data_IF_643222513803
#
_entry.id   IF_643222513803
#
_cell.length_a   1.000
_cell.length_b   1.000
_cell.length_c   1.000
_cell.angle_alpha   90.00
_cell.angle_beta   90.00
_cell.angle_gamma   90.00
#
_symmetry.space_group_name_H-M   'P 1'
#
loop_
_entity.id
_entity.type
_entity.pdbx_description
1 polymer ?
#
# COMPACT_ATOMS: atom_id res chain seq x y z
N UNK A 1 -17.76 -0.19 -27.21
CA UNK A 1 -18.44 -1.09 -26.21
C UNK A 1 -17.76 -1.19 -24.86
N UNK A 2 -18.47 -0.77 -23.49
CA UNK A 2 -18.80 -0.74 -22.48
C UNK A 2 -17.54 -1.95 -21.95
N UNK A 3 -16.30 -2.04 -22.01
CA UNK A 3 -15.73 -3.27 -21.41
C UNK A 3 -15.74 -3.53 -19.73
N UNK A 4 -17.00 -4.30 -19.77
CA UNK A 4 -17.55 -4.46 -17.66
C UNK A 4 -16.33 -4.96 -17.28
N UNK A 5 -15.06 -4.25 -16.75
CA UNK A 5 -13.72 -4.97 -16.27
C UNK A 5 -14.40 -6.34 -14.69
N UNK A 6 -13.99 -6.76 -15.37
CA UNK A 6 -14.30 -8.03 -14.59
C UNK A 6 -13.63 -7.51 -12.86
N UNK A 7 -14.25 -7.88 -12.27
CA UNK A 7 -13.86 -7.33 -10.63
C UNK A 7 -12.74 -8.15 -10.15
N UNK A 8 -11.59 -8.49 -10.14
CA UNK A 8 -10.46 -8.95 -9.66
C UNK A 8 -10.58 -10.39 -8.30
N UNK A 9 -10.71 -11.30 -8.27
CA UNK A 9 -11.68 -12.11 -7.60
C UNK A 9 -10.44 -12.01 -6.11
N UNK A 10 -11.14 -12.00 -5.02
CA UNK A 10 -10.57 -11.57 -3.88
C UNK A 10 -10.67 -13.25 -2.74
N UNK A 11 -10.17 -14.13 -3.25
CA UNK A 11 -10.33 -15.21 -1.91
C UNK A 11 -10.43 -14.77 -0.73
N UNK A 12 -11.77 -15.40 -0.61
CA UNK A 12 -12.17 -15.26 1.16
C UNK A 12 -10.83 -15.67 2.40
N UNK A 13 -10.08 -16.11 2.20
CA UNK A 13 -8.99 -17.17 3.26
C UNK A 13 -8.09 -15.27 2.83
N UNK A 14 -8.30 -15.32 1.58
CA UNK A 14 -6.92 -14.06 1.47
C UNK A 14 -7.59 -12.51 2.31
N UNK A 15 -8.96 -12.36 2.26
CA UNK A 15 -9.79 -11.54 2.63
C UNK A 15 -10.26 -11.56 4.26
N UNK A 16 -10.10 -13.02 4.76
CA UNK A 16 -9.71 -12.62 6.39
C UNK A 16 -8.37 -12.09 6.93
N UNK A 17 -7.56 -12.02 6.06
CA UNK A 17 -6.09 -11.46 6.63
C UNK A 17 -5.75 -10.34 7.23
N UNK A 18 -5.54 -9.94 8.13
CA UNK A 18 -4.98 -8.65 8.83
C UNK A 18 -4.35 -7.70 7.88
N UNK A 19 -3.87 -7.77 6.55
CA UNK A 19 -3.32 -7.39 5.50
C UNK A 19 -4.47 -6.59 4.58
N UNK A 20 -5.69 -7.40 4.39
CA UNK A 20 -6.49 -6.71 3.81
C UNK A 20 -7.50 -6.28 4.26
N UNK A 21 -7.68 -6.36 5.63
CA UNK A 21 -8.82 -5.85 6.61
C UNK A 21 -7.87 -4.57 6.83
N UNK A 22 -7.09 -4.35 6.99
CA UNK A 22 -6.14 -2.83 6.82
C UNK A 22 -6.03 -2.22 5.90
N UNK A 23 -6.31 -3.29 4.97
CA UNK A 23 -5.98 -2.00 3.52
C UNK A 23 -7.62 -1.71 3.23
N UNK A 24 -8.64 -2.23 3.83
CA UNK A 24 -9.94 -1.96 3.15
C UNK A 24 -9.83 -0.23 4.81
N UNK A 25 -8.93 -0.81 5.30
CA UNK A 25 -9.45 0.61 6.53
C UNK A 25 -8.89 1.98 6.01
N UNK A 26 -7.61 1.71 5.21
CA UNK A 26 -6.68 2.67 4.84
C UNK A 26 -7.14 3.33 3.81
N UNK A 27 -7.94 2.36 2.81
CA UNK A 27 -8.32 2.99 1.33
C UNK A 27 -9.52 4.20 1.94
N UNK A 28 -10.39 3.52 2.87
CA UNK A 28 -11.53 4.42 3.51
C UNK A 28 -11.13 6.04 4.03
N UNK A 29 -10.34 5.42 4.58
CA UNK A 29 -9.42 6.26 5.50
C UNK A 29 -9.11 7.81 4.44
N UNK A 30 -8.34 7.33 3.69
CA UNK A 30 -8.06 8.60 2.27
C UNK A 30 -9.33 8.98 1.81
N UNK A 31 -10.19 7.91 1.58
CA UNK A 31 -11.87 8.97 1.13
C UNK A 31 -12.59 10.00 2.16
N UNK A 32 -11.73 11.04 1.91
CA UNK A 32 -12.69 12.51 2.65
C UNK A 32 -13.99 12.42 2.57
N UNK A 33 -14.66 12.32 1.39
CA UNK A 33 -16.09 12.40 0.77
C UNK A 33 -16.94 11.29 1.14
N UNK A 34 -16.73 9.91 1.70
CA UNK A 34 -17.52 8.69 1.80
C UNK A 34 -18.14 7.93 0.98
N UNK A 35 -17.22 8.47 -0.42
CA UNK A 35 -17.94 8.03 -1.40
C UNK A 35 -17.42 6.14 -1.41
N UNK A 36 -16.63 5.59 -0.97
CA UNK A 36 -16.53 4.36 -0.86
C UNK A 36 -17.36 3.36 0.43
N UNK A 37 -18.10 3.93 1.59
CA UNK A 37 -18.33 3.55 2.63
C UNK A 37 -18.79 2.11 2.67
N UNK A 38 -20.16 2.34 1.97
CA UNK A 38 -20.31 1.05 1.76
C UNK A 38 -20.07 -0.09 0.26
N UNK A 39 -19.20 -0.10 0.02
CA UNK A 39 -18.42 -0.48 -0.97
C UNK A 39 -17.74 -2.04 -0.11
N UNK A 40 -18.02 -3.26 -0.96
CA UNK A 40 -17.54 -4.43 -0.37
C UNK A 40 -16.37 -4.45 -0.82
N UNK A 41 -15.25 -5.09 -0.35
CA UNK A 41 -13.58 -5.36 0.43
C UNK A 41 -13.33 -5.18 -1.58
N UNK A 42 -13.58 -6.45 -2.12
CA UNK A 42 -13.41 -6.45 -3.54
C UNK A 42 -13.33 -5.72 -4.99
N UNK A 43 -14.62 -4.91 -4.29
CA UNK A 43 -14.77 -3.63 -5.00
C UNK A 43 -14.10 -2.86 -5.11
N UNK A 44 -13.71 -2.20 -3.45
CA UNK A 44 -12.97 -1.08 -3.02
C UNK A 44 -11.17 -1.08 -3.24
N UNK A 45 -10.96 -2.42 -3.23
CA UNK A 45 -9.79 -2.58 -3.70
C UNK A 45 -9.22 -3.51 -4.78
N UNK A 46 -10.37 -3.58 -5.87
CA UNK A 46 -9.93 -3.58 -7.29
C UNK A 46 -9.00 -2.50 -8.24
N UNK A 47 -9.19 -1.75 -7.80
CA UNK A 47 -8.34 -0.56 -8.26
C UNK A 47 -6.95 -0.49 -8.18
N UNK A 48 -6.43 -1.92 -7.08
CA UNK A 48 -5.07 -2.00 -6.67
C UNK A 48 -4.51 -2.96 -8.02
N UNK A 49 -5.32 -4.21 -8.00
CA UNK A 49 -4.78 -4.72 -8.99
C UNK A 49 -5.20 -4.24 -10.45
N UNK A 50 -4.18 -4.53 -11.07
CA UNK A 50 -3.42 -4.01 -12.50
C UNK A 50 -2.68 -5.11 -13.31
N UNK A 51 -3.21 -5.60 -14.69
CA UNK A 51 -2.28 -6.71 -14.87
C UNK A 51 -1.32 -5.99 -15.88
N UNK A 52 -0.70 -6.84 -16.30
CA UNK A 52 0.80 -6.55 -17.01
C UNK A 52 0.73 -5.86 -18.04
N UNK A 53 -0.79 -6.16 -19.11
CA UNK A 53 -0.73 -5.78 -20.38
C UNK A 53 -1.48 -4.11 -19.60
N UNK A 54 -2.20 -3.58 -18.92
CA UNK A 54 -2.88 -2.56 -18.86
C UNK A 54 -1.78 -1.89 -17.61
N UNK A 55 -1.13 -1.79 -16.87
CA UNK A 55 0.00 -1.49 -16.43
C UNK A 55 0.53 -0.95 -17.65
N UNK A 56 1.51 -1.17 -18.62
CA UNK A 56 2.22 -0.82 -19.67
C UNK A 56 1.13 0.08 -20.51
N UNK A 57 0.25 -0.12 -20.64
CA UNK A 57 -0.81 1.11 -21.52
C UNK A 57 -0.53 2.57 -20.34
N UNK A 58 -0.93 3.13 -19.17
CA UNK A 58 -0.72 3.84 -18.40
C UNK A 58 0.72 4.49 -19.07
N UNK A 59 0.57 5.61 -19.56
CA UNK A 59 1.64 6.65 -19.59
C UNK A 59 2.31 7.55 -18.23
N UNK A 60 3.32 7.81 -18.63
CA UNK A 60 4.17 8.18 -17.17
C UNK A 60 4.53 9.23 -17.64
N UNK A 61 3.67 10.25 -17.55
CA UNK A 61 3.94 11.72 -17.94
C UNK A 61 3.10 12.83 -17.01
N UNK A 62 4.11 13.96 -16.15
CA UNK A 62 3.45 14.40 -15.08
C UNK A 62 3.48 13.84 -14.23
N UNK A 63 2.30 14.99 -13.65
CA UNK A 63 1.88 14.08 -12.26
C UNK A 63 1.13 12.97 -12.18
N UNK A 64 1.50 11.91 -11.28
CA UNK A 64 0.50 11.09 -11.25
C UNK A 64 -0.65 11.55 -10.66
N UNK A 65 -1.87 11.01 -10.86
CA UNK A 65 -3.03 11.54 -10.59
C UNK A 65 -3.37 11.21 -8.76
N UNK A 66 -4.31 12.31 -8.56
CA UNK A 66 -4.14 12.01 -6.77
C UNK A 66 -4.43 10.73 -6.61
N UNK A 67 -5.49 9.96 -6.97
CA UNK A 67 -6.36 8.93 -6.68
C UNK A 67 -5.36 7.71 -6.68
N UNK A 68 -4.31 8.01 -7.35
CA UNK A 68 -3.18 6.82 -7.24
C UNK A 68 -1.79 6.66 -6.60
N UNK A 69 -1.74 8.51 -5.93
CA UNK A 69 -1.31 8.95 -4.69
C UNK A 69 -1.48 8.40 -3.39
N UNK A 70 -3.09 9.17 -3.05
CA UNK A 70 -4.18 7.72 -2.48
C UNK A 70 -4.06 6.54 -2.02
N UNK A 71 -4.27 5.57 -3.22
CA UNK A 71 -3.43 3.79 -3.10
C UNK A 71 -2.27 3.82 -2.56
N UNK A 72 -1.47 4.97 -3.24
CA UNK A 72 0.22 4.75 -2.39
C UNK A 72 0.03 5.04 -1.38
N UNK A 73 -0.20 5.46 -0.60
CA UNK A 73 -0.72 6.35 0.84
C UNK A 73 -0.40 5.06 1.50
N UNK A 74 -2.22 4.81 1.10
CA UNK A 74 -3.11 3.64 2.36
C UNK A 74 -2.42 2.54 2.06
N UNK A 75 -1.50 2.07 1.14
CA UNK A 75 -0.58 0.78 1.28
C UNK A 75 0.27 0.63 2.16
N UNK A 76 0.73 2.05 2.36
CA UNK A 76 2.44 2.49 2.92
C UNK A 76 1.44 2.65 4.42
N UNK A 77 0.22 2.62 4.74
CA UNK A 77 0.16 3.16 5.82
C UNK A 77 -0.37 1.98 6.31
N UNK A 78 -0.87 0.62 5.54
CA UNK A 78 -1.33 -0.58 5.51
C UNK A 78 0.36 -0.92 6.40
N UNK A 79 1.37 -0.92 5.78
CA UNK A 79 2.46 -1.79 6.53
C UNK A 79 2.68 -0.89 7.64
N UNK A 80 2.51 0.24 8.08
CA UNK A 80 2.62 0.65 8.68
C UNK A 80 2.18 0.12 10.03
N UNK A 81 0.95 0.38 10.06
CA UNK A 81 -0.14 -0.33 11.03
C UNK A 81 0.20 -2.01 11.24
N UNK A 82 0.54 -2.78 10.16
CA UNK A 82 0.78 -4.07 10.76
C UNK A 82 2.56 -4.05 11.25
N UNK A 83 3.18 -3.27 11.20
CA UNK A 83 4.57 -3.07 12.05
C UNK A 83 4.22 -2.68 12.98
N UNK A 84 3.23 -1.68 13.22
CA UNK A 84 2.38 -1.32 14.93
C UNK A 84 2.16 -2.67 16.00
N UNK A 85 2.03 -3.36 14.50
CA UNK A 85 0.93 -4.29 15.42
C UNK A 85 1.83 -4.96 15.67
N UNK A 86 2.92 -5.93 15.48
CA UNK A 86 3.62 -6.75 15.89
C UNK A 86 4.86 -6.54 16.56
N UNK A 87 5.09 -4.93 16.45
CA UNK A 87 6.46 -4.81 17.60
C UNK A 87 5.66 -4.19 19.00
N UNK A 88 4.45 -3.26 18.86
CA UNK A 88 3.69 -2.48 19.85
C UNK A 88 4.40 -1.20 19.78
N UNK A 89 5.40 -0.78 19.13
CA UNK A 89 5.53 0.72 18.66
C UNK A 89 5.10 1.16 17.62
N UNK A 90 5.01 2.65 17.45
CA UNK A 90 4.24 3.13 16.72
C UNK A 90 5.38 3.51 15.41
N UNK A 91 4.49 3.34 14.84
CA UNK A 91 5.07 3.29 12.64
C UNK A 91 4.13 4.00 12.22
N UNK A 92 5.34 4.94 11.71
CA UNK A 92 4.94 6.22 11.01
C UNK A 92 5.48 6.21 9.59
N UNK A 93 4.93 6.32 8.70
CA UNK A 93 4.82 6.48 7.00
C UNK A 93 5.14 7.97 6.72
N UNK A 94 6.09 8.16 5.72
CA UNK A 94 6.76 9.18 5.28
C UNK A 94 6.81 8.72 3.57
N UNK A 95 5.92 9.55 2.62
CA UNK A 95 6.01 9.48 1.55
C UNK A 95 5.91 10.57 0.21
N UNK A 96 7.47 10.68 -0.33
CA UNK A 96 7.74 11.93 -1.13
C UNK A 96 7.45 11.53 -2.34
N UNK A 97 6.19 12.09 -3.37
CA UNK A 97 6.68 11.83 -4.77
C UNK A 97 6.43 12.79 -5.44
N UNK A 98 7.66 12.74 -6.05
CA UNK A 98 8.19 14.27 -7.54
C UNK A 98 6.93 14.07 -8.35
N UNK A 99 7.46 15.61 -9.67
CA UNK A 99 5.79 15.78 -10.48
C UNK A 99 6.05 14.70 -11.35
N UNK A 100 7.23 13.75 -11.70
CA UNK A 100 7.61 12.55 -12.49
C UNK A 100 7.13 11.01 -12.07
N UNK A 101 6.61 11.35 -10.54
CA UNK A 101 6.11 9.87 -10.52
C UNK A 101 7.40 9.44 -9.80
N UNK A 102 8.40 10.15 -9.67
CA UNK A 102 9.67 9.16 -8.47
C UNK A 102 9.66 9.66 -7.46
N UNK A 103 10.12 8.98 -6.56
CA UNK A 103 9.83 9.11 -4.39
C UNK A 103 10.51 8.04 -3.91
N UNK A 104 9.96 8.41 -2.87
CA UNK A 104 10.48 7.59 -1.68
C UNK A 104 9.64 7.22 -0.94
N UNK A 105 8.89 5.88 -0.90
CA UNK A 105 8.14 5.88 0.61
C UNK A 105 9.16 5.41 1.90
N UNK A 106 8.98 6.01 3.44
CA UNK A 106 10.31 5.65 4.29
C UNK A 106 8.99 4.90 5.59
N UNK A 107 9.14 4.29 6.16
CA UNK A 107 8.59 3.48 7.14
C UNK A 107 9.58 3.77 8.70
N UNK A 108 9.45 4.52 9.71
CA UNK A 108 10.27 5.15 11.15
C UNK A 108 9.35 4.38 12.28
N UNK A 109 10.16 3.91 12.65
CA UNK A 109 9.72 3.26 14.19
C UNK A 109 10.55 3.95 15.38
N UNK A 110 9.88 4.97 15.87
CA UNK A 110 11.00 6.07 17.14
C UNK A 110 11.99 6.95 16.26
N UNK A 111 13.55 6.67 15.98
CA UNK A 111 14.25 6.96 15.12
C UNK A 111 15.07 6.10 13.99
N UNK A 112 14.81 5.07 14.22
CA UNK A 112 14.93 3.78 13.31
C UNK A 112 13.69 4.13 11.89
N UNK A 113 14.88 3.98 10.79
CA UNK A 113 14.21 3.81 9.49
C UNK A 113 14.16 2.19 9.45
N UNK A 114 12.77 1.85 9.48
CA UNK A 114 12.78 0.14 9.00
C UNK A 114 12.25 -0.29 7.95
N UNK A 115 11.58 0.74 6.98
CA UNK A 115 11.42 0.62 5.29
C UNK A 115 12.01 1.41 4.61
N UNK A 116 12.93 1.24 3.44
CA UNK A 116 13.20 2.36 2.83
C UNK A 116 12.59 2.04 1.16
N UNK A 117 11.85 2.35 0.59
CA UNK A 117 11.68 1.84 -0.85
C UNK A 117 11.69 3.22 -1.92
N UNK A 118 12.31 2.79 -2.61
CA UNK A 118 12.61 3.71 -3.94
C UNK A 118 11.14 3.95 -4.71
N UNK A 119 10.34 4.20 -5.17
CA UNK A 119 9.20 4.64 -6.05
C UNK A 119 9.57 5.01 -7.69
N UNK A 120 9.19 4.22 -8.04
CA UNK A 120 9.24 4.80 -9.75
C UNK A 120 8.01 4.69 -10.17
N UNK A 121 7.99 5.26 -11.56
CA UNK A 121 6.49 5.27 -12.30
C UNK A 121 5.37 4.74 -11.58
N UNK A 122 5.09 5.63 -10.78
CA UNK A 122 4.30 5.90 -9.83
C UNK A 122 2.73 5.60 -10.44
N UNK A 123 2.07 6.41 -11.51
CA UNK A 123 1.03 6.27 -12.61
C UNK A 123 0.83 4.80 -12.29
N UNK A 124 1.85 4.05 -12.77
CA UNK A 124 1.57 2.50 -12.65
C UNK A 124 1.48 1.47 -11.53
N UNK A 125 1.26 2.11 -10.38
CA UNK A 125 0.94 1.56 -8.82
C UNK A 125 0.20 0.63 -8.94
N UNK A 126 0.02 -1.14 -9.23
CA UNK A 126 -0.59 -1.37 -8.94
C UNK A 126 0.18 -2.97 -8.76
N UNK A 127 -0.66 -4.05 -8.06
CA UNK A 127 -0.12 -5.66 -8.48
C UNK A 127 -0.80 -6.53 -9.07
N UNK A 128 -0.41 -7.04 -9.57
CA UNK A 128 -1.12 -8.32 -10.48
C UNK A 128 -2.76 -9.37 -9.98
N UNK A 129 -2.38 -9.66 -8.67
CA UNK A 129 -2.78 -9.93 -8.32
C UNK A 129 -3.19 -10.01 -6.48
N UNK A 130 -4.21 -10.22 -5.49
CA UNK A 130 -4.36 -9.71 -4.21
C UNK A 130 -3.36 -10.66 -3.52
N UNK A 131 -2.70 -11.29 -3.55
CA UNK A 131 -2.13 -12.49 -3.52
C UNK A 131 -0.52 -11.78 -3.56
N UNK A 132 -0.13 -11.42 -4.73
CA UNK A 132 0.75 -10.83 -5.04
C UNK A 132 1.50 -9.35 -4.22
N UNK A 133 -0.25 -8.34 -3.72
CA UNK A 133 -0.28 -7.87 -3.19
C UNK A 133 0.58 -7.90 -1.33
N UNK A 134 -0.05 -9.16 -1.31
CA UNK A 134 0.40 -9.42 0.31
C UNK A 134 1.61 -9.67 0.20
N UNK A 135 2.19 -10.59 -0.55
CA UNK A 135 3.26 -11.17 -0.88
C UNK A 135 4.56 -10.01 -0.82
N UNK A 136 4.15 -9.07 -1.37
CA UNK A 136 5.18 -7.84 -1.11
C UNK A 136 5.06 -7.29 0.07
N UNK A 137 3.53 -6.78 0.87
CA UNK A 137 3.64 -6.19 2.51
C UNK A 137 4.26 -7.59 3.30
N UNK A 138 4.15 -8.28 2.89
CA UNK A 138 4.97 -9.57 3.78
C UNK A 138 6.25 -9.27 3.78
N UNK A 139 6.65 -9.26 2.72
CA UNK A 139 8.44 -9.10 2.77
C UNK A 139 9.02 -7.88 3.13
N UNK A 140 8.42 -6.79 3.15
CA UNK A 140 8.64 -5.23 3.63
C UNK A 140 8.02 -5.33 5.48
N UNK A 141 7.64 -6.22 5.59
CA UNK A 141 6.87 -6.57 7.28
C UNK A 141 8.00 -7.24 7.81
N UNK A 142 8.56 -8.26 7.43
CA UNK A 142 9.33 -9.16 7.61
C UNK A 142 10.66 -8.62 8.10
N UNK A 143 11.17 -7.70 7.08
CA UNK A 143 12.42 -7.17 6.96
C UNK A 143 12.42 -5.65 7.95
N UNK A 144 11.38 -5.21 8.15
CA UNK A 144 11.11 -4.15 9.25
C UNK A 144 11.12 -4.49 10.73
N UNK A 145 10.45 -5.84 10.59
CA UNK A 145 10.67 -6.12 12.25
C UNK A 145 12.07 -7.05 12.26
N UNK A 146 12.33 -7.67 11.27
CA UNK A 146 13.91 -7.90 11.66
C UNK A 146 15.19 -6.87 11.93
N UNK A 147 15.12 -5.53 11.57
CA UNK A 147 15.46 -4.46 11.35
C UNK A 147 15.07 -4.05 12.92
N UNK A 148 13.44 -3.62 13.42
CA UNK A 148 13.91 -3.31 14.84
C UNK A 148 13.75 -4.81 15.65
N UNK A 149 14.20 -5.63 15.48
CA UNK A 149 14.27 -6.36 16.43
C UNK A 149 16.35 -6.81 16.90
N UNK A 150 16.67 -6.30 15.97
CA UNK A 150 17.87 -6.01 15.65
C UNK A 150 18.70 -4.40 16.35
N UNK A 151 17.74 -3.68 16.14
CA UNK A 151 18.42 -2.09 17.21
C UNK A 151 17.10 -1.82 17.85
N UNK A 152 16.48 -2.55 18.80
CA UNK A 152 15.53 -1.96 19.49
C UNK A 152 15.42 -0.57 20.24
N UNK A 153 16.35 -0.07 21.00
CA UNK A 153 16.91 0.95 21.26
C UNK A 153 16.49 2.26 20.47
N UNK A 154 16.64 1.69 19.29
CA UNK A 154 17.21 3.08 18.04
C UNK A 154 15.50 3.32 17.94
N UNK A 155 14.37 2.20 18.09
CA UNK A 155 13.06 1.94 17.39
C UNK A 155 12.29 2.43 19.12
N UNK A 156 13.10 2.61 19.97
CA UNK A 156 12.27 2.93 21.39
C UNK A 156 12.57 4.50 21.88
N UNK A 157 13.21 5.39 20.58
CA UNK A 157 13.77 6.89 21.00
C UNK A 157 12.66 7.93 20.72
#
# INVERSE_FOLDING_TARGET
MSTTATVPELDPDLAGTDFIKEMVRQTRAMDSYGTYDNWPPERLLAPYIVTKEKRREIPVIGDPDDIVLARVRAYHNAIAALIEKECGRMAVPMINITHEGFGRALITVGKLVVMDRTLRDVHRFGFESYSKMKDDCDKHLAVALEIIGKYPEVAGL
#
